data_IF_748892251529
#
_entry.id   IF_748892251529
#
_cell.length_a   1.000
_cell.length_b   1.000
_cell.length_c   1.000
_cell.angle_alpha   90.00
_cell.angle_beta   90.00
_cell.angle_gamma   90.00
#
_symmetry.space_group_name_H-M   'P 1'
#
loop_
_entity.id
_entity.type
_entity.pdbx_description
1 polymer ?
#
# COMPACT_ATOMS: atom_id res chain seq x y z
N UNK A 1 5.76 -9.95 -7.32
CA UNK A 1 6.53 -8.88 -6.94
C UNK A 1 6.89 -8.43 -8.94
N UNK A 2 6.69 -7.46 -9.18
CA UNK A 2 6.94 -7.26 -10.86
C UNK A 2 7.70 -6.04 -11.01
N UNK A 3 8.81 -5.51 -11.63
CA UNK A 3 9.58 -4.64 -11.72
C UNK A 3 8.73 -3.90 -13.16
N UNK A 4 8.71 -2.64 -13.16
CA UNK A 4 7.62 -2.19 -13.91
C UNK A 4 8.19 -0.63 -14.36
N UNK A 5 8.21 -0.41 -15.71
CA UNK A 5 8.64 0.66 -16.35
C UNK A 5 7.77 1.63 -16.51
N UNK A 6 8.36 2.78 -16.71
CA UNK A 6 7.38 4.40 -16.57
C UNK A 6 6.23 4.01 -17.70
N UNK A 7 6.45 3.58 -18.79
CA UNK A 7 5.36 3.67 -19.83
C UNK A 7 4.44 2.50 -19.35
N UNK A 8 4.81 1.47 -18.73
CA UNK A 8 3.60 0.38 -18.05
C UNK A 8 3.38 0.72 -16.93
N UNK A 9 3.35 1.91 -16.00
CA UNK A 9 3.24 2.62 -14.51
C UNK A 9 1.99 1.83 -14.42
N UNK A 10 0.82 2.83 -15.34
CA UNK A 10 -0.30 2.52 -15.53
C UNK A 10 -1.39 1.56 -15.56
N UNK A 11 -0.92 0.62 -16.30
CA UNK A 11 -1.12 -0.75 -16.77
C UNK A 11 -1.43 -1.49 -15.54
N UNK A 12 0.14 -1.44 -15.16
CA UNK A 12 0.96 -2.39 -13.80
C UNK A 12 0.34 -2.11 -12.46
N UNK A 13 -0.29 -0.88 -12.40
CA UNK A 13 -1.07 -0.31 -11.39
C UNK A 13 -2.40 -0.45 -11.16
N UNK A 14 -3.17 -0.90 -12.62
CA UNK A 14 -4.53 -1.05 -12.35
C UNK A 14 -4.54 -2.69 -12.32
N UNK A 15 -3.28 -3.56 -12.87
CA UNK A 15 -3.45 -4.67 -12.73
C UNK A 15 -3.41 -5.26 -11.22
N UNK A 16 -2.46 -4.09 -10.54
CA UNK A 16 -1.92 -4.80 -9.04
C UNK A 16 -3.02 -4.28 -8.14
N UNK A 17 -4.13 -3.06 -8.90
CA UNK A 17 -5.17 -2.23 -7.70
C UNK A 17 -6.03 -4.02 -8.45
N UNK A 18 -6.40 -4.34 -9.13
CA UNK A 18 -7.31 -5.51 -9.39
C UNK A 18 -7.47 -6.68 -8.81
N UNK A 19 -6.10 -7.18 -8.48
CA UNK A 19 -5.63 -8.40 -7.65
C UNK A 19 -5.37 -7.68 -6.40
N UNK A 20 -5.22 -6.88 -5.78
CA UNK A 20 -5.39 -6.66 -4.45
C UNK A 20 -6.68 -6.28 -3.98
N UNK A 21 -7.46 -5.89 -4.42
CA UNK A 21 -8.83 -6.17 -4.49
C UNK A 21 -9.51 -7.47 -3.99
N UNK A 22 -9.17 -8.54 -5.33
CA UNK A 22 -9.06 -9.69 -5.34
C UNK A 22 -8.93 -10.59 -4.41
N UNK A 23 -7.92 -10.07 -3.60
CA UNK A 23 -7.22 -11.03 -2.27
C UNK A 23 -7.86 -10.51 -0.97
N UNK A 24 -8.49 -8.83 -0.81
CA UNK A 24 -8.94 -8.98 -0.33
C UNK A 24 -10.51 -9.29 -0.02
N UNK A 25 -11.30 -9.40 -0.96
CA UNK A 25 -12.12 -9.94 -0.99
C UNK A 25 -12.34 -11.34 -0.91
N UNK A 26 -11.37 -12.28 -0.70
CA UNK A 26 -10.92 -13.32 -0.29
C UNK A 26 -10.56 -13.80 1.30
N UNK A 27 -9.95 -12.38 1.38
CA UNK A 27 -9.16 -12.85 3.03
C UNK A 27 -10.24 -12.15 3.71
N UNK A 28 -10.78 -11.22 3.50
CA UNK A 28 -11.95 -9.84 4.85
C UNK A 28 -13.10 -10.66 4.56
N UNK A 29 -13.83 -9.86 5.65
CA UNK A 29 -15.30 -9.68 5.97
C UNK A 29 -15.80 -8.67 5.64
N UNK A 30 -14.87 -7.22 5.14
CA UNK A 30 -15.66 -6.18 4.62
C UNK A 30 -15.83 -6.27 3.29
N UNK A 31 -16.95 -5.18 3.22
CA UNK A 31 -17.41 -5.32 1.68
C UNK A 31 -16.17 -4.26 0.67
N UNK A 32 -15.31 -4.94 0.01
CA UNK A 32 -14.80 -4.48 -0.85
C UNK A 32 -15.10 -3.67 -2.22
N UNK A 33 -15.54 -2.17 -1.66
CA UNK A 33 -16.19 -1.68 -2.74
C UNK A 33 -14.99 -1.23 -4.02
N UNK A 34 -15.46 -1.39 -5.33
CA UNK A 34 -14.61 -1.50 -6.31
C UNK A 34 -14.62 0.12 -6.86
N UNK A 35 -15.11 1.19 -5.92
CA UNK A 35 -14.70 2.44 -6.45
C UNK A 35 -13.64 2.80 -5.52
N UNK A 36 -12.31 2.68 -5.95
CA UNK A 36 -11.00 3.15 -5.42
C UNK A 36 -10.51 4.47 -5.64
N UNK A 37 -10.26 5.09 -4.49
CA UNK A 37 -9.69 6.07 -4.37
C UNK A 37 -7.61 5.65 -3.71
N UNK A 38 -6.59 6.99 -4.11
CA UNK A 38 -5.81 6.47 -3.65
C UNK A 38 -5.20 7.77 -3.11
N UNK A 39 -4.33 7.58 -1.86
CA UNK A 39 -3.22 8.58 -1.46
C UNK A 39 -1.55 7.70 -1.45
N UNK A 40 -0.46 8.74 -1.93
CA UNK A 40 0.97 8.21 -2.14
C UNK A 40 1.60 8.28 -0.24
N UNK A 41 2.23 7.72 -0.50
CA UNK A 41 3.18 7.70 1.05
C UNK A 41 4.71 7.78 0.47
N UNK A 42 5.32 8.08 1.02
CA UNK A 42 6.80 7.83 0.87
C UNK A 42 7.16 6.81 2.29
N UNK A 43 8.09 5.98 2.40
CA UNK A 43 8.12 5.03 3.20
C UNK A 43 9.45 5.30 4.02
N UNK A 44 9.55 5.77 5.39
CA UNK A 44 10.96 5.96 5.91
C UNK A 44 11.11 4.53 6.96
N UNK A 45 12.24 4.63 7.19
CA UNK A 45 12.44 3.03 7.77
C UNK A 45 12.61 3.71 9.45
N UNK A 46 12.05 5.08 10.05
CA UNK A 46 12.44 5.47 11.23
C UNK A 46 10.71 4.59 11.94
N UNK A 47 11.25 3.93 12.64
CA UNK A 47 9.81 2.89 13.71
C UNK A 47 10.05 3.78 14.40
N UNK A 48 10.27 5.03 15.08
CA UNK A 48 9.75 6.18 15.89
C UNK A 48 8.50 6.91 15.50
N UNK A 49 8.22 7.21 13.80
CA UNK A 49 7.46 8.45 13.70
C UNK A 49 6.15 8.14 12.83
N UNK A 50 5.48 7.24 13.53
CA UNK A 50 4.03 7.35 13.10
C UNK A 50 3.13 8.20 14.25
N UNK A 51 3.92 9.12 14.82
CA UNK A 51 3.27 10.11 15.12
C UNK A 51 3.34 11.21 14.57
N UNK A 52 2.45 11.73 14.03
CA UNK A 52 1.77 13.06 13.03
C UNK A 52 2.28 13.51 12.04
N UNK A 53 2.17 12.62 10.98
CA UNK A 53 2.08 13.42 9.54
C UNK A 53 0.22 13.67 9.46
N UNK A 54 -0.04 14.59 10.29
CA UNK A 54 -1.53 15.11 10.13
C UNK A 54 -1.80 16.02 9.58
N UNK A 55 -1.40 15.80 7.79
CA UNK A 55 -1.98 16.65 6.58
C UNK A 55 -2.70 15.43 5.98
N UNK A 56 -4.36 16.39 6.00
CA UNK A 56 -5.28 15.30 5.48
C UNK A 56 -4.92 14.83 4.47
N UNK A 57 -4.91 13.42 4.04
CA UNK A 57 -4.63 12.32 3.28
C UNK A 57 -5.06 12.66 1.96
N UNK A 58 -4.79 13.56 1.07
CA UNK A 58 -5.53 13.58 -0.50
C UNK A 58 -5.62 12.86 -1.06
N UNK A 59 -7.27 12.30 -1.29
CA UNK A 59 -7.57 11.47 -1.85
C UNK A 59 -7.72 11.78 -3.34
N UNK A 60 -6.87 11.24 -4.08
CA UNK A 60 -7.08 11.31 -5.51
C UNK A 60 -7.52 9.84 -6.53
N UNK A 61 -7.65 10.56 -7.71
CA UNK A 61 -8.03 9.16 -8.80
C UNK A 61 -6.49 8.46 -9.25
N UNK A 62 -7.06 7.60 -9.64
CA UNK A 62 -5.85 6.92 -10.94
C UNK A 62 -5.32 7.27 -11.27
N UNK A 63 -5.88 8.08 -12.55
CA UNK A 63 -4.95 9.25 -13.04
C UNK A 63 -4.13 10.41 -12.91
N UNK A 64 -4.33 10.82 -11.25
CA UNK A 64 -3.84 11.71 -10.87
C UNK A 64 -2.98 11.31 -9.81
N UNK A 65 -3.02 10.08 -9.73
CA UNK A 65 -2.03 9.35 -8.53
C UNK A 65 -0.96 8.96 -9.52
N UNK A 66 -1.26 8.50 -10.55
CA UNK A 66 -0.17 8.07 -11.89
C UNK A 66 0.62 9.09 -12.32
N UNK A 67 -0.01 10.37 -12.81
CA UNK A 67 1.02 11.77 -12.69
C UNK A 67 1.74 12.26 -11.53
N UNK A 68 1.54 11.63 -10.53
CA UNK A 68 2.17 12.03 -9.41
C UNK A 68 3.38 10.80 -9.24
N UNK A 69 3.59 9.65 -9.44
CA UNK A 69 3.93 8.58 -9.60
C UNK A 69 5.57 8.58 -10.98
N UNK A 70 4.61 9.44 -11.76
CA UNK A 70 5.63 9.90 -13.18
C UNK A 70 6.60 10.53 -12.75
N UNK A 71 6.59 11.63 -11.77
CA UNK A 71 7.08 13.05 -11.78
C UNK A 71 8.30 12.75 -10.70
N UNK A 72 8.21 11.58 -9.78
CA UNK A 72 9.12 11.19 -9.08
C UNK A 72 9.86 9.59 -9.36
N UNK A 73 9.35 9.14 -10.73
CA UNK A 73 9.60 7.70 -11.18
C UNK A 73 11.11 7.71 -11.09
N UNK A 74 12.18 8.19 -11.64
CA UNK A 74 13.71 7.87 -11.80
C UNK A 74 13.80 7.72 -10.02
N UNK A 75 13.45 8.52 -8.90
CA UNK A 75 13.88 7.84 -7.45
C UNK A 75 13.11 7.12 -7.43
N UNK A 76 12.23 6.24 -7.69
CA UNK A 76 11.14 5.08 -7.40
C UNK A 76 11.88 3.72 -6.85
N UNK A 77 12.50 3.40 -5.96
CA UNK A 77 12.56 2.14 -5.91
C UNK A 77 11.80 0.80 -5.50
N UNK A 78 11.25 1.00 -4.60
CA UNK A 78 10.16 0.07 -4.60
C UNK A 78 8.36 0.87 -3.95
N UNK A 79 7.54 0.04 -4.91
CA UNK A 79 5.86 0.66 -5.17
C UNK A 79 5.45 -0.56 -4.23
N UNK A 80 4.91 -0.21 -3.11
CA UNK A 80 3.51 -1.60 -2.41
C UNK A 80 2.19 -0.49 -2.51
N UNK A 81 1.35 -1.69 -2.34
CA UNK A 81 -0.08 -1.09 -2.72
C UNK A 81 -0.72 -2.16 -1.59
N UNK A 82 -1.14 -1.32 -0.51
CA UNK A 82 -1.90 -1.60 0.32
C UNK A 82 -3.75 -1.16 0.58
N UNK A 83 -4.23 -1.79 1.02
CA UNK A 83 -5.70 -1.28 1.41
C UNK A 83 -5.76 -0.54 2.46
N UNK A 84 -5.75 0.60 2.91
CA UNK A 84 -5.71 1.61 3.73
C UNK A 84 -6.91 1.57 4.75
N UNK A 85 -8.21 1.35 4.04
CA UNK A 85 -9.35 1.60 4.65
C UNK A 85 -10.56 1.01 3.42
N UNK A 86 -11.43 0.34 3.43
CA UNK A 86 -12.17 -0.21 2.55
C UNK A 86 -13.81 -0.02 3.96
N UNK A 87 -14.78 0.93 2.85
CA UNK A 87 -16.14 1.06 3.31
C UNK A 87 -17.26 0.43 1.85
N UNK A 88 -18.36 0.34 2.62
CA UNK A 88 -19.51 0.22 1.42
C UNK A 88 -19.09 0.67 0.35
N UNK A 89 -19.18 2.26 0.10
CA UNK A 89 -18.98 2.76 -0.70
C UNK A 89 -17.88 2.67 -1.55
N UNK A 90 -16.78 3.08 -0.83
CA UNK A 90 -15.45 3.27 -1.47
C UNK A 90 -14.62 2.40 -0.28
N UNK A 91 -13.14 2.00 -1.71
CA UNK A 91 -12.15 1.43 -1.13
C UNK A 91 -11.04 2.39 -1.20
N UNK A 92 -10.06 2.68 0.15
CA UNK A 92 -8.30 3.83 -0.03
C UNK A 92 -7.47 2.32 0.00
N UNK A 93 -6.73 2.90 -1.23
CA UNK A 93 -5.19 2.49 -1.55
C UNK A 93 -4.77 2.99 -1.39
N UNK A 94 -3.18 2.84 -0.15
CA UNK A 94 -2.17 4.01 0.09
C UNK A 94 -0.50 2.67 -1.02
N UNK A 95 -0.62 3.90 -1.76
CA UNK A 95 0.64 3.50 -2.42
C UNK A 95 2.16 3.92 -1.56
N UNK A 96 2.38 3.20 -0.77
CA UNK A 96 3.56 3.28 -0.29
C UNK A 96 4.89 3.13 -1.39
N UNK A 97 5.74 4.22 -1.23
CA UNK A 97 6.99 4.12 -1.41
C UNK A 97 8.62 4.52 -0.85
N UNK A 98 9.44 3.41 -1.36
CA UNK A 98 10.72 3.93 -1.20
C UNK A 98 11.57 4.21 -2.37
N UNK A 99 11.86 5.48 -1.98
CA UNK A 99 13.03 6.29 -3.27
C UNK A 99 14.27 5.88 -2.63
N UNK A 100 14.96 5.63 -4.12
CA UNK A 100 16.32 5.33 -4.54
C UNK A 100 17.65 6.28 -3.43
N UNK A 101 16.90 7.58 -3.24
CA UNK A 101 17.95 8.39 -2.55
C UNK A 101 17.72 8.12 -1.37
N UNK A 102 17.05 6.95 -0.56
CA UNK A 102 17.54 6.79 0.90
C UNK A 102 18.26 5.48 0.87
N UNK A 103 18.85 5.00 -0.42
CA UNK A 103 19.45 3.94 -0.22
C UNK A 103 21.03 4.00 0.63
N UNK A 104 21.65 3.34 1.05
CA UNK A 104 22.90 2.95 1.25
C UNK A 104 23.86 3.33 -0.22
N UNK A 105 24.86 4.38 -0.59
CA UNK A 105 25.85 4.58 -1.30
C UNK A 105 26.17 3.47 -2.09
N UNK A 106 26.41 2.19 -1.51
CA UNK A 106 26.91 0.93 -2.25
C UNK A 106 25.89 0.40 -2.86
N UNK A 107 24.85 0.40 -1.75
CA UNK A 107 23.32 -0.34 -2.76
C UNK A 107 22.65 0.20 -3.50
N UNK A 108 22.87 1.77 -3.19
CA UNK A 108 22.16 2.80 -4.45
C UNK A 108 22.66 2.51 -6.12
N UNK A 109 24.54 2.39 -6.10
CA UNK A 109 25.16 1.90 -7.02
C UNK A 109 25.08 0.63 -7.63
N UNK A 110 24.23 -0.08 -7.10
CA UNK A 110 24.01 -1.08 -7.72
C UNK A 110 22.27 -0.86 -8.29
N UNK A 111 21.71 -0.22 -8.29
CA UNK A 111 20.04 -0.26 -8.47
C UNK A 111 19.72 1.12 -9.18
N UNK A 112 20.58 1.88 -9.21
CA UNK A 112 20.26 3.58 -9.46
C UNK A 112 19.88 3.34 -11.41
N UNK A 113 20.31 2.35 -11.90
CA UNK A 113 19.50 2.25 -13.50
C UNK A 113 18.68 0.84 -13.14
N UNK A 114 18.05 0.60 -12.31
CA UNK A 114 16.94 -0.64 -12.24
C UNK A 114 15.45 0.67 -12.11
N UNK A 115 14.65 -0.43 -13.02
CA UNK A 115 13.18 -0.36 -12.71
C UNK A 115 12.70 -0.40 -10.94
N UNK A 116 11.30 0.44 -10.98
CA UNK A 116 11.03 0.44 -9.44
C UNK A 116 10.48 -1.32 -9.77
N UNK A 117 10.30 -1.32 -8.36
CA UNK A 117 9.83 -2.93 -7.69
C UNK A 117 8.04 -2.55 -7.53
N UNK A 118 7.26 -3.63 -8.15
CA UNK A 118 5.96 -3.21 -7.68
C UNK A 118 5.71 -4.47 -6.91
N UNK A 119 4.81 -4.18 -6.06
CA UNK A 119 3.78 -4.98 -4.85
C UNK A 119 2.65 -5.02 -3.90
N UNK A 120 1.64 -6.04 -4.41
CA UNK A 120 0.37 -5.49 -3.62
C UNK A 120 0.61 -6.59 -2.38
N UNK A 121 -0.21 -6.26 -1.38
CA UNK A 121 0.16 -6.98 -0.09
C UNK A 121 -1.02 -6.47 1.04
N UNK A 122 -1.97 -7.76 0.98
CA UNK A 122 -2.62 -7.59 2.11
C UNK A 122 -2.05 -7.38 4.12
N UNK A 123 -2.36 -5.95 4.27
CA UNK A 123 -2.07 -6.51 5.76
C UNK A 123 -2.66 -7.06 6.83
N UNK A 124 -1.87 -8.60 6.85
CA UNK A 124 -2.61 -9.45 7.89
C UNK A 124 -2.35 -8.97 9.45
N UNK A 125 -3.52 -9.06 10.34
CA UNK A 125 -3.63 -8.92 11.94
C UNK A 125 -3.15 -9.94 12.28
N UNK A 126 -1.93 -9.75 13.34
CA UNK A 126 -1.04 -10.23 14.39
C UNK A 126 -2.00 -11.25 14.74
N UNK A 127 -3.27 -11.32 14.97
CA UNK A 127 -4.02 -11.99 16.16
C UNK A 127 -4.81 -13.00 15.28
N UNK A 128 -4.57 -13.01 13.55
CA UNK A 128 -5.23 -13.95 13.11
C UNK A 128 -4.61 -15.55 13.23
N UNK A 129 -5.34 -16.43 13.30
CA UNK A 129 -5.25 -18.45 14.05
C UNK A 129 -4.31 -18.69 12.61
N UNK A 130 -4.91 -18.58 11.46
CA UNK A 130 -4.86 -19.44 10.49
C UNK A 130 -5.21 -18.84 9.03
N UNK A 131 -4.61 -19.32 7.93
CA UNK A 131 -4.65 -19.22 6.82
C UNK A 131 -6.16 -19.04 6.36
N UNK A 132 -6.81 -19.71 6.65
CA UNK A 132 -8.30 -20.22 6.62
C UNK A 132 -9.42 -18.93 6.80
N UNK A 133 -9.34 -18.36 8.51
CA UNK A 133 -9.81 -17.24 9.02
C UNK A 133 -10.05 -15.70 8.35
N UNK A 134 -11.01 -15.48 7.97
CA UNK A 134 -10.93 -14.17 7.42
C UNK A 134 -10.76 -13.16 8.08
N UNK A 135 -10.66 -11.86 8.32
CA UNK A 135 -10.46 -10.44 9.30
C UNK A 135 -10.83 -9.21 8.82
N UNK A 136 -10.47 -8.84 9.46
CA UNK A 136 -10.87 -6.84 9.18
C UNK A 136 -9.96 -5.98 8.26
N UNK A 137 -10.37 -5.75 7.03
CA UNK A 137 -9.30 -5.19 6.82
C UNK A 137 -8.96 -3.58 7.41
N UNK A 138 -9.64 -3.18 8.10
CA UNK A 138 -9.42 -1.85 8.33
C UNK A 138 -8.72 -2.20 10.02
N UNK A 139 -8.54 -3.20 10.49
CA UNK A 139 -7.99 -3.72 11.72
C UNK A 139 -6.61 -2.51 11.87
N UNK A 140 -5.77 -1.91 11.28
CA UNK A 140 -4.72 -1.60 11.13
C UNK A 140 -4.77 -0.23 11.46
N UNK A 141 -6.27 0.44 11.65
CA UNK A 141 -7.13 2.02 12.05
C UNK A 141 -7.38 2.15 13.72
N UNK A 142 -6.82 0.70 13.63
CA UNK A 142 -7.85 0.39 15.47
C UNK A 142 -9.11 0.04 15.38
N UNK A 143 -9.44 0.48 16.97
CA UNK A 143 -10.45 0.13 17.38
C UNK A 143 -10.65 -0.61 18.34
N UNK A 144 -11.88 -0.78 19.64
CA UNK A 144 -11.93 -1.85 20.67
C UNK A 144 -11.83 -3.25 20.25
N UNK A 145 -12.64 -3.21 19.17
CA UNK A 145 -12.50 -5.00 18.74
C UNK A 145 -11.01 -5.69 18.69
N UNK A 146 -9.95 -4.82 17.50
CA UNK A 146 -8.65 -5.08 17.40
C UNK A 146 -7.49 -5.06 18.52
N UNK A 147 -7.93 -4.22 19.38
CA UNK A 147 -7.02 -4.10 20.78
C UNK A 147 -7.31 -5.11 22.13
N UNK A 148 -8.81 -5.63 21.86
CA UNK A 148 -9.13 -6.47 22.77
C UNK A 148 -8.18 -8.38 21.91
N UNK A 149 -8.59 -8.21 20.71
CA UNK A 149 -8.29 -9.57 20.09
C UNK A 149 -6.44 -9.39 20.00
N UNK A 150 -6.12 -8.44 19.81
CA UNK A 150 -4.73 -8.64 20.02
C UNK A 150 -3.99 -8.62 22.02
N UNK A 151 -5.27 -8.52 22.76
CA UNK A 151 -4.89 -8.60 24.40
C UNK A 151 -4.74 -10.34 24.55
N UNK A 152 -5.95 -10.84 23.80
CA UNK A 152 -6.36 -12.59 23.74
C UNK A 152 -5.16 -13.19 23.48
N UNK A 153 -4.35 -12.90 22.63
CA UNK A 153 -3.65 -14.05 21.51
C UNK A 153 -2.79 -14.41 22.36
#
# INVERSE_FOLDING_TARGET
MKEISKDTLETNLKEATHILLEMARNMCWNTISSHVVYFISETRNDIHNSIKFNNQKELKSLPETIAELEVIYENLYDINLYIYNSEKKRTIIEIQYYPKSLLELDYYETVKNKEPMLHCKVKIPNYRKNDSEKFDINWTLGGIRHKWNSFFK
#
